data_IF_167293086076
#
_entry.id   IF_167293086076
#
_cell.length_a   1.000
_cell.length_b   1.000
_cell.length_c   1.000
_cell.angle_alpha   90.00
_cell.angle_beta   90.00
_cell.angle_gamma   90.00
#
_symmetry.space_group_name_H-M   'P 1'
#
loop_
_entity.id
_entity.type
_entity.pdbx_description
1 polymer ?
#
# COMPACT_ATOMS: atom_id res chain seq x y z
N UNK A 1 19.48 15.64 7.02
CA UNK A 1 18.88 16.75 6.62
C UNK A 1 17.29 16.09 5.50
N UNK A 2 16.53 15.93 6.26
CA UNK A 2 14.89 15.39 5.19
C UNK A 2 14.95 16.48 4.55
N UNK A 3 14.82 16.76 3.06
CA UNK A 3 14.18 17.77 2.49
C UNK A 3 12.75 17.77 2.31
N UNK A 4 12.13 18.43 3.51
CA UNK A 4 10.32 17.97 3.80
C UNK A 4 9.79 19.45 2.55
N UNK A 5 8.48 19.86 2.78
CA UNK A 5 7.54 20.90 2.65
C UNK A 5 7.60 21.09 3.44
N UNK A 6 7.88 22.70 4.03
CA UNK A 6 8.24 23.35 4.82
C UNK A 6 6.34 23.36 5.39
N UNK A 7 5.49 23.59 6.67
CA UNK A 7 6.33 24.64 8.30
C UNK A 7 5.86 24.06 9.18
N UNK A 8 6.35 24.58 9.92
CA UNK A 8 6.37 24.16 11.71
C UNK A 8 5.14 23.99 12.54
N UNK A 9 4.29 22.61 12.89
CA UNK A 9 3.52 22.78 13.73
C UNK A 9 3.75 21.78 15.11
N UNK A 10 4.38 22.83 16.07
CA UNK A 10 4.85 21.72 17.42
C UNK A 10 3.56 21.47 17.84
N UNK A 11 3.45 19.79 17.49
CA UNK A 11 2.79 19.02 18.38
C UNK A 11 3.20 18.38 19.10
N UNK A 12 1.87 18.18 20.40
CA UNK A 12 2.39 18.30 22.32
C UNK A 12 1.81 16.45 21.54
N UNK A 13 3.11 15.84 22.30
CA UNK A 13 3.03 14.12 22.13
C UNK A 13 1.66 14.03 23.31
N UNK A 14 0.61 13.44 23.02
CA UNK A 14 -0.47 12.80 23.33
C UNK A 14 -0.26 10.92 23.39
N UNK A 15 -0.14 10.29 25.03
CA UNK A 15 -0.08 9.03 24.35
C UNK A 15 -1.45 8.77 24.00
N UNK A 16 -1.54 7.92 22.81
CA UNK A 16 -3.17 7.75 22.04
C UNK A 16 -2.65 6.88 21.36
N UNK A 17 -2.34 5.07 22.08
CA UNK A 17 -2.66 4.10 20.95
C UNK A 17 -4.11 3.48 20.88
N UNK A 18 -4.86 4.48 19.67
CA UNK A 18 -6.31 3.80 19.12
C UNK A 18 -5.40 2.10 18.99
N UNK A 19 -6.07 1.26 19.44
CA UNK A 19 -6.63 0.07 19.14
C UNK A 19 -7.49 0.20 17.80
N UNK A 20 -6.79 -0.20 16.64
CA UNK A 20 -7.86 -0.93 15.61
C UNK A 20 -6.98 -0.23 14.14
N UNK A 21 -6.77 1.29 13.84
CA UNK A 21 -6.45 1.83 12.90
C UNK A 21 -5.13 1.50 12.09
N UNK A 22 -5.36 1.39 11.38
CA UNK A 22 -3.72 0.66 10.84
C UNK A 22 -3.20 2.23 10.35
N UNK A 23 -1.64 2.46 11.01
CA UNK A 23 -1.05 3.64 10.88
C UNK A 23 0.21 3.82 11.32
N UNK A 24 1.45 4.44 10.83
CA UNK A 24 2.48 4.64 11.26
C UNK A 24 2.64 4.71 12.77
N UNK A 25 3.88 4.19 13.39
CA UNK A 25 4.52 4.88 14.92
C UNK A 25 5.47 6.02 14.25
N UNK A 26 5.40 7.11 15.07
CA UNK A 26 6.29 7.71 14.96
C UNK A 26 7.44 7.52 15.74
N UNK A 27 8.53 6.19 15.16
CA UNK A 27 9.92 5.80 16.20
C UNK A 27 10.89 6.79 16.25
N UNK A 28 10.69 7.42 15.35
CA UNK A 28 12.22 7.95 15.22
C UNK A 28 13.51 7.99 15.21
N UNK A 29 13.17 6.29 14.99
CA UNK A 29 14.32 5.04 14.50
C UNK A 29 14.62 5.23 12.95
N UNK A 30 15.97 5.43 12.32
CA UNK A 30 15.73 5.49 10.78
C UNK A 30 16.14 3.88 10.24
N UNK A 31 15.33 3.65 9.32
CA UNK A 31 15.69 2.52 8.59
C UNK A 31 15.84 2.94 7.02
N UNK A 32 16.62 1.91 6.69
CA UNK A 32 17.52 2.39 5.70
C UNK A 32 16.57 1.18 4.28
N UNK A 33 16.14 1.39 3.54
CA UNK A 33 15.23 0.29 2.84
C UNK A 33 15.71 0.60 1.26
N UNK A 34 15.88 -0.52 0.73
CA UNK A 34 15.56 -0.69 -1.26
C UNK A 34 13.96 -1.17 -1.42
N UNK A 35 13.71 -0.22 -1.97
CA UNK A 35 12.27 -0.37 -2.96
C UNK A 35 12.76 -1.36 -4.29
N UNK A 36 12.91 -1.97 -4.76
CA UNK A 36 12.54 -3.06 -5.88
C UNK A 36 11.42 -3.77 -6.61
N UNK A 37 11.26 -2.93 -7.79
CA UNK A 37 10.05 -2.67 -8.82
C UNK A 37 10.43 -4.03 -9.80
N UNK A 38 9.68 -5.64 -8.94
CA UNK A 38 10.08 -6.66 -9.76
C UNK A 38 8.60 -7.29 -11.12
N UNK A 39 8.20 -6.24 -10.88
CA UNK A 39 6.36 -6.15 -11.25
C UNK A 39 7.03 -5.42 -12.90
N UNK A 40 5.71 -5.59 -13.91
CA UNK A 40 5.88 -5.09 -15.33
C UNK A 40 4.92 -3.63 -14.75
N UNK A 41 4.62 -3.32 -13.62
CA UNK A 41 3.70 -1.97 -13.62
C UNK A 41 4.70 -0.60 -13.01
N UNK A 42 4.21 0.69 -13.29
CA UNK A 42 4.40 1.64 -12.98
C UNK A 42 4.32 1.42 -11.25
N UNK A 43 5.24 1.27 -10.29
CA UNK A 43 4.75 1.39 -9.04
C UNK A 43 4.56 2.56 -8.32
N UNK A 44 3.03 3.21 -7.47
CA UNK A 44 3.33 4.10 -6.61
C UNK A 44 3.37 3.57 -5.31
N UNK A 45 4.78 3.60 -4.62
CA UNK A 45 4.58 3.56 -3.22
C UNK A 45 3.79 4.21 -2.43
N UNK A 46 3.21 3.81 -1.57
CA UNK A 46 2.44 5.22 -0.28
C UNK A 46 2.41 4.06 0.97
N UNK A 47 3.18 5.56 1.56
CA UNK A 47 3.34 5.52 3.08
C UNK A 47 1.96 5.79 4.03
N UNK A 48 1.58 5.20 4.97
CA UNK A 48 0.75 5.67 5.78
C UNK A 48 1.03 6.55 6.74
N UNK A 49 0.71 7.45 6.82
CA UNK A 49 1.32 8.90 7.81
C UNK A 49 0.66 8.12 9.58
N UNK A 50 1.12 9.21 10.07
CA UNK A 50 0.97 9.06 11.82
C UNK A 50 -0.34 8.98 12.20
N UNK A 51 -1.18 9.82 11.43
CA UNK A 51 -2.84 9.22 11.17
C UNK A 51 -3.62 8.19 10.55
N UNK A 52 -2.57 7.53 9.91
CA UNK A 52 -3.02 6.24 9.06
C UNK A 52 -3.81 6.85 7.61
N UNK A 53 -3.49 7.87 7.18
CA UNK A 53 -3.96 8.95 5.98
C UNK A 53 -2.27 8.16 4.65
N UNK A 54 -2.76 7.83 3.59
CA UNK A 54 -2.13 7.47 2.71
C UNK A 54 -1.38 8.90 2.12
N UNK A 55 0.03 8.43 1.63
CA UNK A 55 1.14 9.40 1.53
C UNK A 55 1.55 8.74 0.28
N UNK A 56 1.99 9.38 -1.23
CA UNK A 56 2.17 8.97 -2.13
C UNK A 56 3.48 9.60 -1.95
N UNK A 57 4.58 8.56 -2.95
CA UNK A 57 6.11 8.79 -2.87
C UNK A 57 6.11 8.72 -4.66
N UNK A 58 7.18 9.15 -5.20
CA UNK A 58 7.47 9.42 -6.75
C UNK A 58 7.32 8.00 -7.30
N UNK A 59 6.96 7.53 -8.19
CA UNK A 59 6.91 6.19 -8.69
C UNK A 59 8.23 5.42 -9.36
N UNK A 60 8.28 4.26 -9.36
CA UNK A 60 8.99 3.00 -9.58
C UNK A 60 8.67 3.05 -11.00
N UNK A 61 9.60 2.77 -12.12
CA UNK A 61 9.67 1.89 -13.19
C UNK A 61 9.88 0.70 -13.06
N UNK A 62 9.42 -0.16 -14.05
CA UNK A 62 9.80 -1.27 -14.45
C UNK A 62 11.11 -2.18 -14.22
N UNK A 63 11.43 -2.90 -13.39
CA UNK A 63 12.54 -3.56 -13.01
C UNK A 63 13.48 -2.33 -12.51
N UNK A 64 13.12 -1.13 -12.14
CA UNK A 64 14.32 -0.39 -11.24
C UNK A 64 13.84 -0.55 -9.82
N UNK A 65 14.98 0.32 -9.00
CA UNK A 65 15.09 0.34 -7.39
C UNK A 65 15.29 1.78 -6.87
N UNK A 66 14.80 1.82 -5.91
CA UNK A 66 15.10 3.20 -5.21
C UNK A 66 15.44 3.13 -3.39
N UNK A 67 16.51 3.86 -3.23
CA UNK A 67 17.01 3.78 -1.92
C UNK A 67 16.17 4.97 -1.08
N UNK A 68 15.72 4.18 -0.53
CA UNK A 68 14.64 4.76 0.77
C UNK A 68 14.59 5.24 2.21
N UNK A 69 14.79 6.41 2.44
CA UNK A 69 14.70 6.72 3.98
C UNK A 69 13.68 6.56 4.75
N UNK A 70 13.52 5.49 5.58
CA UNK A 70 12.00 5.25 6.02
C UNK A 70 12.62 5.12 7.75
N UNK A 71 11.32 4.91 8.62
CA UNK A 71 11.97 4.67 9.84
C UNK A 71 11.53 3.02 10.66
N UNK A 72 11.48 2.72 11.52
CA UNK A 72 11.65 1.05 12.34
C UNK A 72 9.87 1.54 12.43
N UNK A 73 8.91 0.64 11.48
CA UNK A 73 7.22 0.56 11.92
C UNK A 73 6.58 1.11 11.32
N UNK A 74 7.26 2.08 9.77
CA UNK A 74 6.73 2.43 9.51
C UNK A 74 5.73 1.97 8.22
N UNK A 75 4.50 1.77 7.84
CA UNK A 75 3.38 1.52 7.26
C UNK A 75 3.72 1.40 5.57
N UNK A 76 4.34 0.64 4.67
CA UNK A 76 4.14 0.88 3.28
C UNK A 76 2.97 0.00 2.60
N UNK A 77 2.23 0.73 1.65
CA UNK A 77 1.69 -0.12 0.51
C UNK A 77 2.65 -0.11 -0.79
N UNK A 78 2.21 -0.96 -2.09
CA UNK A 78 2.73 -0.35 -3.42
C UNK A 78 1.53 -0.84 -4.44
N UNK A 79 1.29 0.26 -4.87
CA UNK A 79 -0.04 -0.10 -5.83
C UNK A 79 0.56 0.30 -7.48
N UNK A 80 -0.38 -0.02 -8.74
CA UNK A 80 -0.44 0.59 -10.05
C UNK A 80 -0.90 1.83 -10.17
N UNK A 81 0.15 2.77 -10.41
CA UNK A 81 0.34 4.22 -10.58
C UNK A 81 -0.79 4.77 -11.26
N UNK A 82 -1.38 3.69 -12.29
CA UNK A 82 -2.49 4.13 -12.93
C UNK A 82 -3.75 3.69 -12.57
N UNK A 83 -4.03 2.52 -12.39
CA UNK A 83 -5.26 1.79 -12.11
C UNK A 83 -5.72 1.46 -10.65
N UNK A 84 -4.08 2.00 -9.66
CA UNK A 84 -5.13 1.79 -8.25
C UNK A 84 -4.73 0.18 -7.84
N UNK A 85 -4.16 -0.65 -8.81
CA UNK A 85 -4.37 -2.34 -8.43
C UNK A 85 -3.58 -2.64 -7.40
N UNK A 86 -3.83 -3.44 -6.27
CA UNK A 86 -2.77 -4.12 -5.63
C UNK A 86 -1.46 -4.65 -5.75
N UNK A 87 -0.35 -4.05 -5.33
CA UNK A 87 0.85 -4.96 -5.51
C UNK A 87 1.48 -5.59 -4.63
N UNK A 88 2.13 -7.13 -4.43
CA UNK A 88 2.74 -7.16 -3.31
C UNK A 88 4.32 -6.71 -3.12
N UNK A 89 4.72 -6.57 -1.81
CA UNK A 89 6.14 -6.57 -1.31
C UNK A 89 6.05 -7.60 -0.50
N UNK A 90 7.38 -8.20 -0.94
CA UNK A 90 8.35 -9.49 0.34
C UNK A 90 6.72 -10.28 -0.07
N UNK A 91 6.10 -10.66 -1.05
CA UNK A 91 4.51 -11.73 -0.79
C UNK A 91 3.61 -11.13 0.13
N UNK A 92 3.59 -10.21 0.73
CA UNK A 92 2.96 -9.41 1.36
C UNK A 92 2.21 -8.21 0.91
N UNK A 93 1.08 -7.71 1.91
CA UNK A 93 0.70 -6.25 1.15
C UNK A 93 0.85 -5.19 2.10
N UNK A 94 1.52 -5.33 3.34
CA UNK A 94 2.25 -4.33 3.72
C UNK A 94 3.47 -4.69 4.39
N UNK A 95 4.07 -3.51 3.44
CA UNK A 95 5.83 -3.93 4.49
C UNK A 95 6.07 -2.28 5.78
N UNK A 96 6.72 -3.48 6.44
CA UNK A 96 7.23 -2.77 7.82
C UNK A 96 8.46 -2.97 7.76
N UNK A 97 9.11 -1.92 7.52
CA UNK A 97 10.97 -1.79 8.07
C UNK A 97 11.05 -2.20 9.61
N UNK A 98 12.06 -3.10 9.89
CA UNK A 98 13.04 -3.21 10.47
C UNK A 98 13.70 -2.02 11.10
N UNK A 99 14.42 -2.57 12.37
CA UNK A 99 15.55 -2.34 12.44
C UNK A 99 17.28 -2.62 11.38
N UNK A 100 17.79 -1.99 10.89
CA UNK A 100 19.11 -2.24 10.28
C UNK A 100 19.87 -2.96 11.18
N UNK A 101 20.40 -4.48 11.10
CA UNK A 101 21.40 -4.82 11.12
C UNK A 101 22.67 -5.04 10.65
N UNK A 102 23.80 -4.46 11.49
CA UNK A 102 25.49 -4.55 10.88
C UNK A 102 25.39 -3.45 9.66
N UNK A 103 24.84 -2.44 9.70
CA UNK A 103 24.85 -1.50 8.48
C UNK A 103 24.02 -2.04 6.69
N UNK A 104 23.22 -2.81 6.79
CA UNK A 104 22.59 -3.24 5.96
C UNK A 104 21.27 -2.63 5.89
N UNK A 105 20.89 -3.11 4.86
CA UNK A 105 19.44 -2.12 3.83
C UNK A 105 18.26 -3.02 4.37
N UNK A 106 17.30 -3.10 4.43
CA UNK A 106 16.00 -4.57 4.36
C UNK A 106 15.74 -3.84 3.07
N UNK A 107 15.42 -5.01 2.02
CA UNK A 107 14.94 -5.22 0.43
C UNK A 107 13.13 -5.28 0.89
N UNK A 108 12.71 -4.38 -0.02
CA UNK A 108 11.19 -4.27 -0.34
C UNK A 108 11.15 -4.71 -2.03
N UNK A 109 10.77 -6.26 -2.19
CA UNK A 109 10.86 -6.64 -3.67
C UNK A 109 9.24 -6.85 -3.70
N UNK A 110 8.85 -5.49 -4.71
CA UNK A 110 7.62 -5.42 -5.02
C UNK A 110 7.36 -6.38 -6.15
N UNK A 111 5.94 -7.20 -6.39
CA UNK A 111 6.10 -8.04 -7.13
C UNK A 111 4.47 -7.76 -7.60
N UNK A 112 4.33 -8.43 -9.30
CA UNK A 112 2.18 -8.71 -9.51
C UNK A 112 1.90 -9.89 -8.51
N UNK A 113 1.12 -9.63 -7.54
CA UNK A 113 0.26 -10.88 -7.45
C UNK A 113 -0.60 -11.69 -8.03
N UNK A 114 -0.43 -13.13 -7.87
CA UNK A 114 -1.95 -14.05 -8.59
C UNK A 114 -3.04 -13.46 -8.89
N UNK A 115 -3.42 -12.37 -9.47
CA UNK A 115 -4.78 -12.01 -9.41
C UNK A 115 -5.41 -13.37 -9.91
N UNK A 116 -6.73 -13.31 -9.22
CA UNK A 116 -7.63 -14.05 -9.67
C UNK A 116 -8.27 -13.77 -11.17
N UNK A 117 -8.73 -14.97 -11.95
CA UNK A 117 -8.73 -14.53 -12.96
C UNK A 117 -9.48 -13.58 -13.66
N UNK A 118 -11.00 -13.76 -12.90
CA UNK A 118 -11.79 -12.74 -12.51
C UNK A 118 -11.30 -11.26 -12.10
N UNK A 119 -10.74 -10.96 -11.24
CA UNK A 119 -9.91 -9.47 -11.29
C UNK A 119 -8.86 -8.96 -12.50
N UNK A 120 -8.56 -10.16 -12.89
CA UNK A 120 -7.44 -10.04 -14.26
C UNK A 120 -8.31 -9.41 -15.26
N UNK A 121 -9.42 -9.96 -15.85
CA UNK A 121 -10.40 -9.70 -17.08
C UNK A 121 -10.85 -8.78 -16.52
N UNK A 122 -11.41 -8.21 -15.19
CA UNK A 122 -11.75 -6.37 -15.05
C UNK A 122 -10.52 -6.00 -15.21
N UNK A 123 -9.60 -6.08 -14.87
CA UNK A 123 -8.34 -5.01 -14.92
C UNK A 123 -7.98 -4.84 -16.45
N UNK A 124 -8.40 -5.84 -17.64
CA UNK A 124 -8.27 -5.90 -18.70
C UNK A 124 -9.20 -5.10 -19.62
N UNK A 125 -10.67 -5.48 -19.13
CA UNK A 125 -11.79 -4.95 -19.41
C UNK A 125 -11.56 -2.89 -19.47
N UNK A 126 -11.21 -2.97 -18.16
CA UNK A 126 -11.39 -1.32 -17.36
C UNK A 126 -9.94 -0.72 -18.44
N UNK A 127 -9.11 -1.02 -18.98
CA UNK A 127 -7.94 -0.42 -19.85
C UNK A 127 -8.62 -0.64 -21.33
N UNK A 128 -9.51 -0.83 -21.78
CA UNK A 128 -10.57 -1.14 -23.13
C UNK A 128 -11.32 -0.32 -23.40
N UNK A 129 -12.19 -0.18 -21.93
CA UNK A 129 -13.18 0.14 -21.98
C UNK A 129 -13.53 1.64 -21.76
N UNK A 130 -14.08 2.93 -21.95
CA UNK A 130 -14.42 3.48 -21.13
C UNK A 130 -15.73 3.44 -20.11
N UNK A 131 -15.24 3.85 -18.80
CA UNK A 131 -16.35 3.94 -17.45
C UNK A 131 -17.67 3.62 -17.85
N UNK A 132 -17.87 5.08 -18.86
CA UNK A 132 -19.47 5.32 -19.33
C UNK A 132 -19.96 4.68 -20.46
N UNK A 133 -19.21 3.51 -20.76
CA UNK A 133 -19.73 2.13 -21.97
C UNK A 133 -19.51 1.03 -20.97
N UNK A 134 -19.52 0.71 -19.86
CA UNK A 134 -19.38 -0.33 -19.27
C UNK A 134 -20.94 -1.41 -19.28
N UNK A 135 -21.96 -0.48 -19.24
CA UNK A 135 -23.08 -0.40 -19.07
C UNK A 135 -23.96 -1.29 -20.45
N UNK A 136 -23.16 -1.21 -21.43
CA UNK A 136 -23.13 -1.33 -23.35
C UNK A 136 -22.72 -2.59 -23.60
N UNK A 137 -22.03 -3.46 -22.85
CA UNK A 137 -20.77 -4.48 -22.92
C UNK A 137 -22.18 -5.36 -22.60
N UNK A 138 -22.36 -6.85 -23.55
CA UNK A 138 -23.19 -7.40 -23.35
C UNK A 138 -22.57 -8.99 -22.61
N UNK A 139 -22.97 -8.32 -21.09
CA UNK A 139 -22.67 -9.28 -19.94
C UNK A 139 -23.62 -9.26 -19.05
N UNK A 140 -23.03 -10.39 -17.95
CA UNK A 140 -24.49 -10.36 -17.02
C UNK A 140 -24.26 -9.41 -16.25
N UNK A 141 -25.41 -8.58 -15.63
CA UNK A 141 -25.61 -7.62 -14.71
C UNK A 141 -24.68 -7.21 -13.62
N UNK A 142 -24.64 -8.60 -13.00
CA UNK A 142 -23.36 -8.23 -11.70
C UNK A 142 -22.40 -8.26 -12.25
N UNK A 143 -21.55 -7.96 -13.53
CA UNK A 143 -20.33 -7.97 -13.89
C UNK A 143 -20.41 -6.10 -14.03
N UNK A 144 -21.32 -5.34 -14.14
CA UNK A 144 -21.26 -3.98 -14.42
C UNK A 144 -20.52 -3.03 -13.20
N UNK A 145 -21.64 -4.09 -11.92
CA UNK A 145 -21.23 -3.39 -10.98
C UNK A 145 -20.08 -3.46 -10.44
N UNK A 146 -19.30 -4.83 -10.70
CA UNK A 146 -17.55 -5.43 -10.72
C UNK A 146 -16.95 -4.57 -11.28
N UNK A 147 -17.68 -3.98 -12.67
CA UNK A 147 -16.38 -3.23 -13.16
C UNK A 147 -16.47 -1.63 -12.71
N UNK A 148 -17.70 -0.67 -12.03
CA UNK A 148 -17.02 -0.01 -11.70
C UNK A 148 -16.82 -0.03 -10.28
N UNK A 149 -16.67 -1.02 -10.19
CA UNK A 149 -15.81 -1.89 -8.72
C UNK A 149 -14.56 -1.23 -8.77
N UNK A 150 -13.83 0.31 -9.12
CA UNK A 150 -12.38 -0.17 -9.11
C UNK A 150 -11.36 0.10 -7.78
N UNK A 151 -10.20 -0.92 -8.17
CA UNK A 151 -9.01 -1.04 -6.65
C UNK A 151 -9.09 0.68 -6.35
N UNK A 152 -9.37 0.39 -4.72
CA UNK A 152 -8.91 1.68 -4.08
C UNK A 152 -8.28 1.59 -2.81
N UNK A 153 -7.35 2.10 -2.95
CA UNK A 153 -6.19 2.10 -1.56
C UNK A 153 -6.94 1.55 0.05
N UNK A 154 -8.42 2.76 0.03
CA UNK A 154 -8.50 3.38 1.31
C UNK A 154 -9.94 1.97 1.52
N UNK A 155 -10.33 1.37 0.71
CA UNK A 155 -10.88 0.35 1.00
C UNK A 155 -10.02 -0.98 1.37
N UNK A 156 -8.90 -0.74 0.81
CA UNK A 156 -7.52 -1.87 1.50
C UNK A 156 -7.29 -1.51 2.78
N UNK A 157 -7.38 -0.59 3.17
CA UNK A 157 -6.31 -0.03 4.47
C UNK A 157 -7.69 -0.35 5.52
N UNK A 158 -9.20 -0.15 5.24
CA UNK A 158 -10.14 -0.32 6.17
C UNK A 158 -10.19 -1.76 6.20
N UNK A 159 -9.68 -2.77 4.91
CA UNK A 159 -10.18 -4.16 5.12
C UNK A 159 -8.75 -4.64 5.32
N UNK A 160 -7.57 -4.67 5.81
CA UNK A 160 -6.32 -4.72 6.00
C UNK A 160 -6.41 -4.29 7.88
N UNK A 161 -7.05 -3.45 8.29
CA UNK A 161 -6.99 -3.04 9.24
C UNK A 161 -8.00 -3.94 10.05
N UNK A 162 -9.45 -4.15 9.82
CA UNK A 162 -10.11 -5.36 10.12
C UNK A 162 -9.18 -6.42 10.60
N UNK A 163 -8.52 -7.40 9.31
CA UNK A 163 -8.17 -8.46 9.46
C UNK A 163 -7.14 -8.14 10.44
N UNK A 164 -6.22 -7.45 10.53
CA UNK A 164 -5.38 -7.33 11.80
C UNK A 164 -5.90 -7.24 13.29
N UNK A 165 -6.98 -6.42 13.46
CA UNK A 165 -7.64 -6.17 15.20
C UNK A 165 -8.52 -7.60 14.75
N UNK A 166 -9.19 -8.33 14.03
CA UNK A 166 -9.69 -9.64 14.23
C UNK A 166 -8.22 -10.75 14.98
N UNK A 167 -6.90 -10.84 14.29
CA UNK A 167 -5.84 -11.55 14.23
C UNK A 167 -5.40 -11.05 16.06
N UNK A 168 -5.69 -9.74 16.31
CA UNK A 168 -5.07 -9.34 17.59
C UNK A 168 -5.82 -9.97 18.86
N UNK A 169 -7.34 -10.33 18.51
CA UNK A 169 -8.54 -10.57 19.28
C UNK A 169 -8.34 -12.28 19.47
N UNK A 170 -8.02 -12.81 18.28
CA UNK A 170 -8.10 -14.33 18.11
C UNK A 170 -6.78 -15.19 19.33
N UNK A 171 -5.68 -14.43 19.11
CA UNK A 171 -4.70 -14.43 19.68
C UNK A 171 -3.98 -14.08 20.77
N UNK A 172 -5.45 -13.62 21.69
CA UNK A 172 -5.14 -13.25 23.26
C UNK A 172 -5.41 -14.94 23.56
N UNK A 173 -4.43 -15.52 24.39
CA UNK A 173 -4.71 -16.21 25.55
C UNK A 173 -5.57 -16.09 26.60
N UNK A 174 -6.97 -16.65 27.20
CA UNK A 174 -7.82 -16.82 27.88
C UNK A 174 -7.44 -16.45 29.44
#
# INVERSE_FOLDING_TARGET
>A
MPQGPGEAAVAVAAPGGGRGTLRSPNSREPAQVIFRNWSPRLVLPVWLDFEGRPQSYPVLQPGTGRRMHSYVGHLWLFRDAGTDDRLLVNKMELFEPTRNVDGNYILADITLPVFTLKERCLQVVRSLVNPVDYRRLDIVQSLYEELEDHPNIRKDIIRLSLERSEMLRNGAPE
#
